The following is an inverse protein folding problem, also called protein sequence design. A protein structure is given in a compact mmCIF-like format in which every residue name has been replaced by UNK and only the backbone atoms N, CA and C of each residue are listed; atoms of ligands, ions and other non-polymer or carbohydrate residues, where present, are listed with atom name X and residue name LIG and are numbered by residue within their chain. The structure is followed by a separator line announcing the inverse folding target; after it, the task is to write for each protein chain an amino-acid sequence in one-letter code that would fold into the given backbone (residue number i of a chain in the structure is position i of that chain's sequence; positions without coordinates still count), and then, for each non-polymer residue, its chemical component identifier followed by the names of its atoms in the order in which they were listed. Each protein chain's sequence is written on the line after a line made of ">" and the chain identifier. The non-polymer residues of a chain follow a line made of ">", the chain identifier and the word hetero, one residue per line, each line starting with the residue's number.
data_IF_928374143434
#
_entry.id   IF_928374143434
#
_cell.length_a   1.000
_cell.length_b   1.000
_cell.length_c   1.000
_cell.angle_alpha   90.00
_cell.angle_beta   90.00
_cell.angle_gamma   90.00
#
_symmetry.space_group_name_H-M   'P 1'
#
loop_
_entity.id
_entity.type
_entity.pdbx_description
1 polymer ?
#
# COMPACT_ATOMS: atom_id res chain seq x y z
N UNK A 1 9.37 -54.83 39.15
CA UNK A 1 9.52 -53.85 38.02
C UNK A 1 8.81 -54.40 37.16
N UNK A 2 8.39 -53.84 36.02
CA UNK A 2 7.70 -54.19 35.22
C UNK A 2 7.17 -53.38 34.19
N UNK A 3 8.47 -52.42 33.72
CA UNK A 3 7.87 -50.93 32.75
C UNK A 3 8.41 -51.89 31.95
N UNK A 4 8.10 -51.56 30.35
CA UNK A 4 8.41 -52.36 29.48
C UNK A 4 7.84 -51.07 28.03
N UNK A 5 9.06 -49.94 28.11
CA UNK A 5 8.75 -48.85 27.52
C UNK A 5 8.43 -49.29 26.02
N UNK A 6 8.87 -49.67 25.62
CA UNK A 6 9.03 -50.10 23.73
C UNK A 6 8.11 -51.11 23.48
N UNK A 7 7.77 -52.28 24.32
CA UNK A 7 6.35 -52.80 24.34
C UNK A 7 7.19 -54.03 23.41
N UNK A 8 8.31 -54.51 23.69
CA UNK A 8 8.59 -55.27 22.85
C UNK A 8 8.68 -56.81 23.38
N UNK A 9 8.12 -56.73 24.65
CA UNK A 9 7.91 -58.03 26.12
C UNK A 9 9.12 -58.14 26.47
N UNK A 10 10.50 -57.63 26.74
CA UNK A 10 11.42 -57.53 27.81
C UNK A 10 11.17 -56.37 28.58
N UNK A 11 11.68 -56.65 29.80
CA UNK A 11 11.51 -56.03 31.02
C UNK A 11 12.18 -54.78 31.00
N UNK A 12 12.33 -53.45 30.71
CA UNK A 12 13.98 -52.48 30.52
C UNK A 12 14.80 -52.68 31.08
N UNK A 13 15.32 -52.96 32.25
CA UNK A 13 16.32 -53.58 33.39
C UNK A 13 16.70 -54.54 32.92
N UNK A 14 16.31 -55.29 31.94
CA UNK A 14 17.13 -56.73 30.88
C UNK A 14 16.77 -56.40 29.90
N UNK A 15 16.63 -54.87 29.37
CA UNK A 15 16.16 -54.90 27.53
C UNK A 15 17.59 -54.39 27.03
N UNK A 16 18.24 -54.67 26.51
CA UNK A 16 19.25 -53.79 25.95
C UNK A 16 19.02 -53.11 24.80
N UNK A 17 17.88 -53.10 23.93
CA UNK A 17 17.41 -52.42 23.24
C UNK A 17 16.32 -51.64 23.24
N UNK A 18 16.21 -51.21 24.52
CA UNK A 18 14.92 -50.21 24.87
C UNK A 18 15.64 -48.70 24.21
N UNK A 19 14.63 -48.42 23.38
CA UNK A 19 14.07 -47.40 22.63
C UNK A 19 13.04 -46.26 23.47
N UNK A 20 13.65 -45.58 24.39
CA UNK A 20 13.31 -44.60 24.95
C UNK A 20 12.03 -43.54 24.68
N UNK A 21 12.63 -42.72 23.35
CA UNK A 21 11.91 -41.96 22.29
C UNK A 21 11.13 -42.26 21.38
N UNK A 22 11.43 -43.60 21.01
CA UNK A 22 10.55 -44.42 19.62
C UNK A 22 11.10 -44.11 18.69
N UNK A 23 12.24 -43.41 18.84
CA UNK A 23 13.47 -43.07 17.43
C UNK A 23 13.73 -44.36 16.22
N UNK A 24 13.79 -45.68 17.23
CA UNK A 24 14.46 -46.71 16.28
C UNK A 24 16.20 -46.49 16.80
N UNK A 25 16.86 -46.06 17.65
CA UNK A 25 17.48 -46.14 18.26
C UNK A 25 17.76 -46.98 19.75
N UNK A 26 18.45 -47.23 20.15
CA UNK A 26 18.40 -47.77 21.63
C UNK A 26 19.49 -46.75 22.52
N UNK A 27 18.56 -46.75 23.78
CA UNK A 27 18.78 -45.53 24.50
C UNK A 27 20.58 -45.39 24.83
N UNK A 28 20.88 -46.90 24.51
CA UNK A 28 22.69 -46.59 24.62
C UNK A 28 23.55 -46.50 23.66
N UNK A 29 22.75 -46.43 22.43
CA UNK A 29 23.59 -45.77 21.19
C UNK A 29 22.68 -44.61 20.73
N UNK A 30 21.80 -43.95 21.48
CA UNK A 30 21.27 -42.97 21.17
C UNK A 30 22.28 -41.91 21.55
N UNK A 31 22.20 -40.86 20.48
CA UNK A 31 23.37 -39.40 20.79
C UNK A 31 22.73 -38.71 20.87
N UNK A 32 21.11 -38.34 21.26
CA UNK A 32 20.69 -37.37 21.80
C UNK A 32 19.33 -37.97 22.72
N UNK A 33 19.72 -37.95 23.84
CA UNK A 33 18.37 -39.12 24.50
C UNK A 33 17.09 -38.16 24.31
N UNK A 34 15.91 -38.64 23.95
CA UNK A 34 14.50 -38.09 24.03
C UNK A 34 14.23 -37.48 22.65
N UNK A 35 14.56 -37.28 21.92
CA UNK A 35 15.11 -36.70 19.88
C UNK A 35 15.37 -37.65 19.05
N UNK A 36 14.60 -37.99 18.24
CA UNK A 36 15.05 -38.45 16.48
C UNK A 36 16.23 -38.10 16.46
N UNK A 37 17.33 -38.99 16.65
CA UNK A 37 18.75 -38.84 15.79
C UNK A 37 18.75 -39.07 14.33
N UNK A 38 17.37 -39.19 13.58
CA UNK A 38 17.85 -39.21 12.20
C UNK A 38 17.36 -37.92 11.42
N UNK A 39 17.37 -36.46 12.54
CA UNK A 39 16.89 -35.27 12.03
C UNK A 39 18.09 -34.31 12.30
N UNK A 40 18.26 -34.14 11.23
CA UNK A 40 19.53 -32.91 11.55
C UNK A 40 18.74 -32.17 9.97
N UNK A 41 18.66 -30.92 10.25
CA UNK A 41 18.22 -29.77 9.10
C UNK A 41 18.86 -29.14 8.58
N UNK A 42 19.81 -28.76 9.48
CA UNK A 42 20.85 -27.94 8.91
C UNK A 42 21.85 -29.19 8.49
N UNK A 43 22.45 -30.08 8.23
CA UNK A 43 23.58 -30.60 7.86
C UNK A 43 24.62 -30.72 7.95
N UNK A 44 24.90 -30.14 9.50
CA UNK A 44 25.64 -29.97 10.14
C UNK A 44 26.80 -31.24 11.04
N UNK A 45 25.61 -31.95 10.55
CA UNK A 45 26.38 -33.30 11.08
C UNK A 45 26.34 -33.35 13.06
N UNK A 46 25.33 -32.67 13.83
CA UNK A 46 24.67 -32.36 15.26
C UNK A 46 23.39 -32.91 14.34
N UNK A 47 22.90 -34.01 15.78
CA UNK A 47 21.73 -33.64 15.35
C UNK A 47 20.35 -32.98 16.19
N UNK A 48 19.12 -32.20 15.70
CA UNK A 48 18.90 -31.31 16.16
C UNK A 48 18.62 -31.42 17.49
N UNK A 49 18.15 -32.30 18.21
CA UNK A 49 17.49 -32.45 19.23
C UNK A 49 18.71 -32.09 20.46
N UNK A 50 19.72 -32.22 20.30
CA UNK A 50 21.12 -31.57 20.80
C UNK A 50 21.55 -30.70 20.34
N UNK A 51 21.43 -30.08 19.05
CA UNK A 51 21.78 -28.49 18.90
C UNK A 51 21.51 -26.97 19.32
N UNK A 52 21.93 -27.08 19.91
CA UNK A 52 21.55 -25.43 20.30
C UNK A 52 22.04 -24.47 19.19
N UNK A 53 22.79 -24.65 17.86
CA UNK A 53 22.71 -23.93 16.88
C UNK A 53 21.97 -23.88 15.45
N UNK A 54 20.87 -24.77 15.73
CA UNK A 54 19.95 -25.14 14.86
C UNK A 54 19.61 -23.69 13.81
N UNK A 55 20.08 -24.25 12.25
CA UNK A 55 18.94 -23.26 11.19
C UNK A 55 18.36 -23.40 10.32
N UNK A 56 17.54 -23.86 11.07
CA UNK A 56 16.14 -24.54 10.24
C UNK A 56 15.52 -24.03 8.67
N UNK A 57 15.84 -23.05 8.41
CA UNK A 57 15.63 -22.49 6.88
C UNK A 57 16.94 -22.21 6.13
N UNK A 58 18.35 -22.44 6.82
CA UNK A 58 19.71 -23.04 6.40
C UNK A 58 19.79 -21.10 5.88
N UNK A 59 19.97 -20.14 6.23
CA UNK A 59 20.27 -18.66 6.13
C UNK A 59 21.51 -18.23 6.57
N UNK A 60 21.73 -19.00 7.45
CA UNK A 60 23.24 -18.98 8.60
C UNK A 60 22.88 -18.25 9.67
N UNK A 61 22.02 -18.31 10.49
CA UNK A 61 20.77 -17.34 11.68
C UNK A 61 20.23 -18.76 12.48
N UNK A 62 21.11 -19.25 13.40
CA UNK A 62 20.45 -19.82 14.54
C UNK A 62 19.28 -19.87 14.66
N UNK A 63 17.99 -20.75 14.87
CA UNK A 63 16.47 -20.43 15.11
C UNK A 63 16.34 -19.99 16.79
N UNK A 64 17.56 -19.66 17.52
CA UNK A 64 17.42 -18.62 18.48
C UNK A 64 17.47 -17.02 18.18
N UNK A 65 18.27 -17.03 17.88
CA UNK A 65 18.94 -15.46 17.06
C UNK A 65 18.28 -15.03 16.19
N UNK A 66 17.27 -16.00 15.20
CA UNK A 66 16.80 -15.33 14.08
C UNK A 66 14.83 -14.90 14.59
N UNK A 67 14.65 -14.18 14.32
CA UNK A 67 13.05 -13.68 14.32
C UNK A 67 12.16 -14.48 13.50
N UNK A 68 12.73 -14.90 12.41
CA UNK A 68 12.29 -16.12 11.68
C UNK A 68 12.57 -16.85 11.01
N UNK A 69 12.46 -17.73 11.70
CA UNK A 69 13.16 -19.46 11.71
C UNK A 69 12.80 -20.54 10.78
N UNK A 70 12.14 -19.95 9.66
CA UNK A 70 11.56 -21.12 8.60
C UNK A 70 11.54 -20.25 7.39
N UNK A 71 12.21 -19.15 7.82
CA UNK A 71 12.00 -18.33 6.04
C UNK A 71 13.38 -17.31 6.15
N UNK A 72 14.34 -17.98 5.31
CA UNK A 72 15.62 -18.16 4.90
C UNK A 72 15.81 -16.68 4.21
N UNK A 73 14.71 -15.49 3.97
CA UNK A 73 14.83 -14.62 3.29
C UNK A 73 14.61 -13.25 4.33
N UNK A 74 14.65 -13.78 5.64
CA UNK A 74 14.17 -13.08 6.72
C UNK A 74 14.94 -13.09 8.46
N UNK A 75 15.82 -12.46 8.42
CA UNK A 75 16.07 -12.85 10.19
C UNK A 75 16.33 -11.73 10.88
N UNK A 76 15.20 -10.59 11.06
CA UNK A 76 15.22 -9.32 11.88
C UNK A 76 14.11 -8.77 11.55
N UNK A 77 13.27 -8.44 12.92
CA UNK A 77 12.41 -7.72 13.25
C UNK A 77 12.65 -6.93 14.06
N UNK A 78 13.23 -5.59 12.82
CA UNK A 78 14.22 -4.59 14.23
C UNK A 78 13.25 -3.65 14.74
N UNK A 79 11.74 -3.71 14.71
CA UNK A 79 11.15 -2.22 15.02
C UNK A 79 9.75 -3.36 15.87
N UNK A 80 9.69 -4.87 15.43
CA UNK A 80 8.93 -5.85 16.48
C UNK A 80 7.16 -6.25 15.77
N UNK A 81 7.06 -5.58 14.76
CA UNK A 81 6.03 -5.49 14.03
C UNK A 81 5.71 -7.26 13.24
N UNK A 82 6.30 -7.94 13.72
CA UNK A 82 6.26 -9.68 13.29
C UNK A 82 6.28 -9.50 11.65
N UNK A 83 6.77 -8.11 11.27
CA UNK A 83 7.02 -8.53 9.61
C UNK A 83 8.76 -8.41 9.47
N UNK A 84 9.53 -9.02 8.64
CA UNK A 84 10.80 -9.20 8.21
C UNK A 84 11.58 -7.81 7.49
N UNK A 85 12.51 -7.61 8.36
CA UNK A 85 13.24 -6.13 7.77
C UNK A 85 13.57 -6.22 6.26
N UNK A 86 13.86 -7.28 5.67
CA UNK A 86 13.71 -7.39 4.15
C UNK A 86 12.25 -7.18 3.14
N UNK A 87 11.29 -7.47 3.87
CA UNK A 87 10.14 -7.55 3.20
C UNK A 87 9.72 -5.44 3.69
N UNK A 88 9.78 -5.23 4.47
CA UNK A 88 9.70 -3.75 4.61
C UNK A 88 10.63 -2.82 4.01
N UNK A 89 11.98 -3.23 3.72
CA UNK A 89 12.23 -2.31 2.77
C UNK A 89 12.04 -2.61 1.26
N UNK A 90 11.48 -4.04 1.38
CA UNK A 90 10.85 -4.14 -0.12
C UNK A 90 9.63 -3.60 -0.77
N UNK A 91 8.84 -2.94 0.20
CA UNK A 91 7.78 -2.32 0.30
C UNK A 91 8.15 -0.87 0.28
N UNK A 92 9.30 -0.52 0.65
CA UNK A 92 9.40 1.02 0.96
C UNK A 92 9.89 1.24 -0.48
N UNK A 93 10.54 0.45 -0.73
CA UNK A 93 11.14 -0.13 -2.84
C UNK A 93 9.51 0.39 -3.57
N UNK A 94 9.00 -0.46 -3.52
CA UNK A 94 7.83 -0.58 -4.53
C UNK A 94 6.95 0.95 -4.44
N UNK A 95 6.70 1.24 -3.02
CA UNK A 95 6.14 2.50 -2.74
C UNK A 95 6.60 3.59 -3.85
N UNK A 96 8.22 3.81 -3.58
CA UNK A 96 8.65 4.77 -4.54
C UNK A 96 8.35 4.46 -5.84
N UNK A 97 9.02 3.17 -6.49
CA UNK A 97 8.40 2.52 -8.13
C UNK A 97 6.91 3.34 -8.18
N UNK A 98 5.85 2.75 -7.22
CA UNK A 98 4.35 3.09 -7.59
C UNK A 98 4.12 4.97 -8.26
N UNK A 99 4.92 5.28 -7.27
CA UNK A 99 4.72 7.04 -7.04
C UNK A 99 5.49 7.27 -8.41
N UNK A 100 6.25 6.59 -8.95
CA UNK A 100 7.16 7.12 -10.13
C UNK A 100 6.34 6.93 -10.78
N UNK A 101 5.32 5.50 -11.15
CA UNK A 101 4.40 5.15 -12.16
C UNK A 101 3.47 5.82 -12.04
N UNK A 102 3.35 6.21 -11.43
CA UNK A 102 1.79 7.10 -10.92
C UNK A 102 1.70 8.30 -11.37
N UNK A 103 3.14 8.98 -11.44
CA UNK A 103 3.60 10.33 -11.69
C UNK A 103 4.20 10.41 -13.47
N UNK A 104 4.76 9.58 -13.58
CA UNK A 104 4.46 8.90 -15.24
C UNK A 104 3.16 9.12 -16.08
N UNK A 105 2.19 8.42 -15.40
CA UNK A 105 1.04 7.80 -15.93
C UNK A 105 0.65 9.81 -16.02
N UNK A 106 0.73 10.03 -14.99
CA UNK A 106 -0.52 11.18 -14.44
C UNK A 106 0.24 12.36 -15.68
N UNK A 107 1.75 12.83 -15.57
CA UNK A 107 2.19 13.69 -16.93
C UNK A 107 2.21 13.17 -18.20
N UNK A 108 1.81 11.84 -18.40
CA UNK A 108 1.38 10.82 -20.14
C UNK A 108 0.34 11.68 -20.11
N UNK A 109 -0.86 11.62 -19.53
CA UNK A 109 -1.99 11.57 -19.49
C UNK A 109 -2.34 13.52 -19.61
N UNK A 110 -1.91 14.21 -18.84
CA UNK A 110 -1.73 15.53 -18.97
C UNK A 110 -0.78 15.97 -20.35
N UNK A 111 -0.38 15.26 -20.55
CA UNK A 111 0.30 15.40 -22.22
C UNK A 111 -0.85 15.55 -23.58
N UNK A 112 -1.31 14.57 -23.18
CA UNK A 112 -2.21 14.23 -24.02
C UNK A 112 -3.64 14.92 -24.31
N UNK A 113 -3.80 15.53 -22.70
CA UNK A 113 -5.28 16.19 -22.62
C UNK A 113 -4.67 18.10 -23.38
N UNK A 114 -3.22 18.31 -22.72
CA UNK A 114 -2.58 19.56 -23.79
C UNK A 114 -2.88 19.35 -25.09
N UNK A 115 -2.05 18.25 -25.40
CA UNK A 115 -2.07 18.08 -27.41
C UNK A 115 -3.86 18.14 -27.90
N UNK A 116 -4.86 17.38 -27.08
CA UNK A 116 -6.22 17.56 -27.88
C UNK A 116 -7.06 19.02 -27.44
N UNK A 117 -6.55 19.47 -26.04
CA UNK A 117 -6.76 20.64 -26.27
C UNK A 117 -6.13 21.65 -27.18
N UNK A 118 -5.07 21.98 -27.78
CA UNK A 118 -4.20 22.36 -28.62
C UNK A 118 -4.65 22.39 -29.81
N UNK A 119 -5.29 20.88 -30.12
CA UNK A 119 -5.73 20.03 -31.63
C UNK A 119 -7.30 21.21 -31.77
N UNK A 120 -7.83 21.02 -30.60
CA UNK A 120 -9.30 20.89 -30.65
C UNK A 120 -9.44 22.72 -30.48
N UNK A 121 -8.76 23.78 -30.27
CA UNK A 121 -8.58 25.17 -30.20
C UNK A 121 -8.17 25.42 -32.10
N UNK A 122 -7.50 24.79 -32.37
CA UNK A 122 -6.78 24.63 -33.59
C UNK A 122 -7.43 24.78 -34.89
N UNK A 123 -8.72 23.95 -34.77
CA UNK A 123 -9.77 23.04 -34.85
C UNK A 123 -10.46 24.01 -35.24
N UNK A 124 -10.91 24.78 -33.72
CA UNK A 124 -12.24 25.44 -33.72
C UNK A 124 -11.90 27.15 -34.32
N UNK A 125 -10.45 27.53 -34.46
CA UNK A 125 -10.18 28.51 -35.34
C UNK A 125 -10.18 28.82 -36.73
N UNK A 126 -10.41 27.12 -37.34
CA UNK A 126 -10.53 27.20 -39.00
C UNK A 126 -12.01 27.45 -39.30
N UNK A 127 -12.53 28.75 -38.84
CA UNK A 127 -13.69 29.07 -39.26
C UNK A 127 -14.18 29.99 -38.57
N UNK A 128 -13.30 31.14 -39.60
CA UNK A 128 -13.97 32.67 -39.73
C UNK A 128 -14.48 32.69 -41.54
N UNK A 129 -15.24 32.53 -41.49
CA UNK A 129 -16.33 32.89 -42.93
C UNK A 129 -17.02 33.89 -42.75
N UNK A 130 -16.48 35.03 -43.84
CA UNK A 130 -17.36 36.15 -43.13
C UNK A 130 -19.04 36.02 -43.62
N UNK A 131 -19.43 36.64 -42.79
CA UNK A 131 -21.14 36.95 -42.18
C UNK A 131 -20.81 38.58 -42.05
N UNK A 132 -21.75 39.19 -42.97
CA UNK A 132 -21.99 40.55 -42.77
C UNK A 132 -23.24 40.69 -41.47
N UNK A 133 -23.37 41.63 -40.88
CA UNK A 133 -24.66 41.91 -40.23
C UNK A 133 -25.79 42.85 -41.14
N UNK A 134 -27.12 42.66 -41.12
CA UNK A 134 -27.77 43.03 -41.30
C UNK A 134 -28.33 44.32 -40.31
N UNK A 135 -28.72 45.43 -40.90
CA UNK A 135 -29.10 46.47 -40.71
C UNK A 135 -30.17 46.82 -39.70
N UNK A 136 -30.23 47.21 -38.36
CA UNK A 136 -31.00 47.46 -37.64
C UNK A 136 -32.44 48.42 -38.41
N UNK A 137 -33.87 48.01 -37.86
CA UNK A 137 -34.98 48.43 -38.44
C UNK A 137 -35.82 48.44 -37.30
N UNK A 138 -37.01 48.99 -37.08
CA UNK A 138 -37.93 50.37 -36.12
C UNK A 138 -38.79 49.24 -35.66
N UNK A 139 -38.37 49.92 -33.85
CA UNK A 139 -39.32 49.21 -32.56
C UNK A 139 -40.63 49.17 -32.70
N UNK A 140 -41.03 48.13 -33.09
CA UNK A 140 -42.87 47.86 -32.35
C UNK A 140 -43.24 47.50 -31.06
N UNK A 141 -43.18 48.10 -30.49
CA UNK A 141 -44.46 48.26 -29.00
C UNK A 141 -45.14 47.12 -29.17
N UNK A 142 -45.12 46.24 -28.58
CA UNK A 142 -46.57 45.20 -27.96
C UNK A 142 -46.58 45.54 -25.96
N UNK A 143 -46.85 46.59 -25.76
CA UNK A 143 -47.28 46.30 -24.05
C UNK A 143 -48.58 45.30 -24.26
N UNK A 144 -48.23 44.51 -23.40
CA UNK A 144 -49.39 43.92 -22.00
C UNK A 144 -49.25 42.69 -21.82
N UNK A 145 -49.53 42.43 -20.04
CA UNK A 145 -48.69 41.83 -19.04
C UNK A 145 -48.15 40.73 -19.03
N UNK A 146 -48.03 40.04 -17.61
CA UNK A 146 -47.55 39.43 -16.65
C UNK A 146 -46.61 38.82 -16.32
N UNK A 147 -46.46 39.52 -15.09
CA UNK A 147 -45.23 38.68 -14.07
C UNK A 147 -43.71 38.33 -14.33
N UNK A 148 -42.97 39.42 -14.04
CA UNK A 148 -41.53 39.27 -13.56
C UNK A 148 -41.18 38.56 -12.80
N UNK A 149 -41.17 36.76 -12.44
CA UNK A 149 -40.35 36.68 -11.70
C UNK A 149 -39.02 36.91 -11.62
N UNK A 150 -38.46 37.77 -10.71
CA UNK A 150 -36.87 38.00 -10.65
C UNK A 150 -36.70 37.26 -9.87
N UNK A 151 -35.84 35.68 -10.49
CA UNK A 151 -35.64 34.73 -9.67
C UNK A 151 -34.06 35.12 -9.50
N UNK A 152 -34.07 35.74 -7.99
CA UNK A 152 -32.86 36.24 -7.69
C UNK A 152 -32.39 34.53 -7.45
N UNK A 153 -31.48 34.19 -8.40
CA UNK A 153 -30.34 33.19 -8.51
C UNK A 153 -29.32 33.77 -7.40
N UNK A 154 -28.95 32.96 -6.29
CA UNK A 154 -27.97 33.09 -5.60
C UNK A 154 -26.45 33.25 -6.30
N UNK A 155 -25.51 34.24 -5.93
CA UNK A 155 -24.24 34.06 -6.64
C UNK A 155 -24.09 33.22 -6.66
N UNK A 156 -23.52 32.38 -7.54
CA UNK A 156 -23.01 30.96 -7.34
C UNK A 156 -20.88 31.39 -7.62
N UNK A 157 -20.33 30.35 -7.32
CA UNK A 157 -18.81 30.68 -6.93
C UNK A 157 -18.24 30.44 -8.98
N UNK A 158 -17.74 31.42 -9.32
CA UNK A 158 -16.82 31.33 -10.18
C UNK A 158 -15.38 30.72 -10.30
N UNK A 159 -14.83 31.51 -9.53
CA UNK A 159 -13.28 31.06 -9.04
C UNK A 159 -12.96 30.96 -7.79
N UNK A 160 -12.26 30.42 -7.84
CA UNK A 160 -11.69 30.06 -5.96
C UNK A 160 -9.76 29.75 -6.35
N UNK A 161 -9.36 30.51 -5.72
CA UNK A 161 -7.93 30.12 -5.76
C UNK A 161 -6.99 30.81 -4.38
N UNK A 162 -6.00 30.54 -3.66
CA UNK A 162 -5.36 30.67 -2.79
C UNK A 162 -3.84 31.31 -2.89
N UNK A 163 -3.92 32.69 -2.33
CA UNK A 163 -2.73 33.68 -2.54
C UNK A 163 -1.14 33.23 -1.70
N UNK A 164 -0.20 33.48 -2.18
CA UNK A 164 0.94 32.96 -1.75
C UNK A 164 1.17 33.49 -0.06
N UNK A 165 0.33 34.55 0.61
CA UNK A 165 0.51 34.18 1.71
C UNK A 165 -0.75 33.72 2.62
N UNK A 166 -1.30 32.54 1.53
CA UNK A 166 -2.02 31.48 2.38
C UNK A 166 -3.54 31.94 2.46
N UNK A 167 -4.06 33.40 1.84
CA UNK A 167 -5.51 34.01 2.45
C UNK A 167 -6.31 32.94 0.92
N UNK A 168 -7.61 32.01 0.87
CA UNK A 168 -8.54 31.50 0.03
C UNK A 168 -9.59 32.43 -0.09
N UNK A 169 -9.41 32.79 -1.28
CA UNK A 169 -10.30 33.75 -2.02
C UNK A 169 -10.92 33.12 -3.17
N UNK A 170 -12.41 34.04 -2.86
CA UNK A 170 -13.62 33.71 -4.09
C UNK A 170 -14.61 34.61 -5.27
N UNK A 171 -14.36 34.54 -6.44
CA UNK A 171 -15.33 35.46 -7.49
C UNK A 171 -16.70 34.59 -7.28
N UNK A 172 -17.70 35.24 -7.27
CA UNK A 172 -19.05 35.22 -7.52
C UNK A 172 -19.72 35.54 -8.74
N UNK A 173 -20.88 35.08 -9.43
CA UNK A 173 -21.18 35.53 -10.72
C UNK A 173 -21.91 36.67 -10.70
N UNK A 174 -22.50 37.16 -9.58
CA UNK A 174 -22.50 39.02 -9.49
C UNK A 174 -21.07 39.40 -9.36
N UNK A 175 -19.85 39.28 -9.56
CA UNK A 175 -18.85 40.03 -9.66
C UNK A 175 -18.37 40.30 -8.30
N UNK A 176 -18.61 40.11 -7.18
CA UNK A 176 -17.92 40.17 -5.84
C UNK A 176 -17.11 38.94 -5.60
N UNK A 177 -16.10 39.91 -4.70
CA UNK A 177 -15.02 38.67 -4.53
C UNK A 177 -15.10 38.36 -3.21
N UNK A 178 -15.04 37.76 -2.46
CA UNK A 178 -14.75 37.15 -0.70
C UNK A 178 -13.71 36.67 -0.54
N UNK A 179 -13.39 36.66 0.83
CA UNK A 179 -11.94 35.84 1.19
C UNK A 179 -11.85 35.20 2.29
N UNK A 180 -11.46 33.99 2.92
CA UNK A 180 -11.74 33.53 3.94
C UNK A 180 -10.80 33.67 4.88
N UNK A 181 -11.66 34.19 6.07
CA UNK A 181 -10.78 34.46 7.34
C UNK A 181 -10.54 33.68 8.11
N UNK A 182 -11.04 31.84 8.14
CA UNK A 182 -10.73 30.87 8.97
C UNK A 182 -12.39 30.33 9.38
N UNK A 183 -13.22 31.54 9.73
CA UNK A 183 -14.82 30.62 10.21
C UNK A 183 -15.86 31.37 9.03
N UNK A 184 -15.69 32.17 8.17
CA UNK A 184 -16.86 33.17 7.36
C UNK A 184 -16.06 33.37 6.26
N UNK A 185 -16.98 33.62 4.83
CA UNK A 185 -16.11 34.69 3.91
C UNK A 185 -16.63 35.89 4.18
N UNK A 186 -15.42 36.33 3.59
CA UNK A 186 -15.76 38.10 4.18
C UNK A 186 -16.22 38.74 2.77
N UNK A 187 -16.74 39.97 2.23
CA UNK A 187 -16.57 40.80 1.19
C UNK A 187 -15.81 41.40 1.29
N UNK A 188 -15.17 41.56 0.28
CA UNK A 188 -14.32 42.84 0.08
C UNK A 188 -14.50 44.32 -0.46
#
# INVERSE_FOLDING_TARGET
>A
DSIDVDGDGLIDGCDPLVDSDGDSIADNLDQCEGFDDSIDVDGDGLIDGCDDLIDNDGDGVSNSEDAFPNDANETLDSDGDGVGDNQQLAAELQAEEDAKQQMMIISGVVLVIIVVAVGTFFVLKKKDGSDEMPKQSPIMNFNNPHMQQTVVTAPTVVNQWTDQAGYTWRTMSDGSTLWWNGREWQKT
#
